data_IF_032894643010
#
_entry.id   IF_032894643010
#
_cell.length_a   1.000
_cell.length_b   1.000
_cell.length_c   1.000
_cell.angle_alpha   90.00
_cell.angle_beta   90.00
_cell.angle_gamma   90.00
#
_symmetry.space_group_name_H-M   'P 1'
#
loop_
_entity.id
_entity.type
_entity.pdbx_description
1 polymer ?
#
# COMPACT_ATOMS: atom_id res chain seq x y z
N UNK A 1 -18.95 2.71 11.93
CA UNK A 1 -18.93 1.54 11.76
C UNK A 1 -18.02 0.73 11.70
N UNK A 2 -17.64 -0.39 12.09
CA UNK A 2 -16.94 -0.96 12.11
C UNK A 2 -16.69 -1.70 10.77
N UNK A 3 -15.48 -1.43 9.77
CA UNK A 3 -15.36 -2.20 8.75
C UNK A 3 -15.38 -3.58 9.03
N UNK A 4 -15.56 -4.69 8.97
CA UNK A 4 -16.03 -5.75 8.85
C UNK A 4 -15.35 -6.94 7.42
N UNK A 5 -14.70 -6.56 6.69
CA UNK A 5 -14.00 -7.04 5.82
C UNK A 5 -12.50 -7.07 6.14
N UNK A 6 -12.06 -8.75 5.87
CA UNK A 6 -10.79 -9.49 6.05
C UNK A 6 -10.58 -9.31 4.58
N UNK A 7 -9.18 -9.21 4.29
CA UNK A 7 -8.85 -9.56 3.13
C UNK A 7 -7.33 -10.56 3.04
N UNK A 8 -7.37 -11.30 2.19
CA UNK A 8 -6.37 -12.99 2.35
C UNK A 8 -5.58 -12.81 1.03
N UNK A 9 -4.64 -13.06 0.90
CA UNK A 9 -3.99 -13.06 -0.28
C UNK A 9 -3.03 -14.48 -0.21
N UNK A 10 -3.20 -15.01 -1.57
CA UNK A 10 -2.56 -16.48 -2.21
C UNK A 10 -1.98 -15.95 -3.70
N UNK A 11 -0.66 -15.81 -3.83
CA UNK A 11 0.26 -16.00 -5.00
C UNK A 11 -0.52 -14.36 -5.24
N UNK A 12 -1.12 -14.27 -6.32
CA UNK A 12 -1.77 -13.09 -7.38
C UNK A 12 -3.24 -13.18 -7.03
N UNK A 13 -3.50 -13.48 -6.20
CA UNK A 13 -5.33 -13.84 -5.80
C UNK A 13 -5.74 -12.79 -4.61
N UNK A 14 -6.09 -12.04 -4.01
CA UNK A 14 -6.72 -11.31 -3.05
C UNK A 14 -8.26 -12.10 -2.64
N UNK A 15 -8.82 -12.40 -2.03
CA UNK A 15 -9.96 -13.07 -1.24
C UNK A 15 -10.42 -12.31 -0.41
N UNK A 16 -11.69 -11.47 -0.08
CA UNK A 16 -12.74 -10.87 0.43
C UNK A 16 -13.35 -11.03 1.19
N UNK A 17 -13.35 -11.20 2.33
CA UNK A 17 -14.34 -12.18 3.93
C UNK A 17 -14.74 -11.38 4.46
N UNK A 18 -16.43 -11.71 4.80
CA UNK A 18 -17.67 -11.13 5.22
C UNK A 18 -17.58 -11.20 6.66
N UNK A 19 -16.71 -10.84 7.77
CA UNK A 19 -16.06 -11.12 9.14
C UNK A 19 -17.49 -11.22 10.18
N UNK A 20 -18.73 -10.93 9.44
CA UNK A 20 -20.32 -11.32 10.52
C UNK A 20 -20.76 -12.71 9.84
N UNK A 21 -20.41 -12.79 9.11
CA UNK A 21 -21.08 -14.16 8.26
C UNK A 21 -19.97 -14.87 7.83
N UNK A 22 -18.53 -15.18 8.27
CA UNK A 22 -18.06 -15.78 8.31
C UNK A 22 -17.63 -16.84 6.99
N UNK A 23 -18.18 -15.92 5.83
CA UNK A 23 -17.46 -16.12 4.40
C UNK A 23 -17.26 -15.43 3.21
N UNK A 24 -16.88 -15.90 2.81
CA UNK A 24 -15.67 -15.46 1.21
C UNK A 24 -16.91 -14.65 0.37
N UNK A 25 -17.10 -13.10 0.44
CA UNK A 25 -17.80 -12.41 -0.52
C UNK A 25 -17.37 -11.47 -2.28
N UNK A 26 -16.01 -11.77 -1.74
CA UNK A 26 -15.51 -10.92 -3.46
C UNK A 26 -13.94 -11.44 -3.74
N UNK A 27 -13.47 -10.76 -4.52
CA UNK A 27 -12.21 -11.49 -4.86
C UNK A 27 -11.71 -10.00 -5.69
N UNK A 28 -10.14 -10.10 -5.50
CA UNK A 28 -9.65 -8.87 -6.52
C UNK A 28 -8.97 -9.51 -7.40
N UNK A 29 -9.03 -9.38 -8.62
CA UNK A 29 -8.54 -10.38 -9.96
C UNK A 29 -7.01 -9.79 -10.15
N UNK A 30 -6.26 -11.12 -10.54
CA UNK A 30 -4.78 -10.68 -10.78
C UNK A 30 -4.53 -9.52 -10.40
N UNK A 31 -4.05 -9.40 -8.96
CA UNK A 31 -3.57 -8.75 -8.05
C UNK A 31 -1.99 -8.57 -7.98
N UNK A 32 -1.76 -9.02 -9.16
CA UNK A 32 -0.06 -8.63 -9.17
C UNK A 32 0.01 -8.60 -10.80
N UNK A 33 0.94 -7.55 -11.80
CA UNK A 33 1.22 -7.84 -13.24
C UNK A 33 1.43 -8.75 -13.79
N UNK A 34 2.21 -9.47 -12.84
CA UNK A 34 2.79 -10.88 -13.71
C UNK A 34 2.00 -11.90 -13.13
N UNK A 35 1.07 -12.92 -13.38
CA UNK A 35 0.68 -14.20 -13.04
C UNK A 35 1.70 -15.46 -12.35
N UNK A 36 3.01 -14.80 -12.26
CA UNK A 36 3.93 -15.56 -11.51
C UNK A 36 4.47 -14.92 -10.48
N UNK A 37 3.69 -13.96 -10.05
CA UNK A 37 4.38 -12.78 -8.74
C UNK A 37 3.45 -12.78 -7.69
N UNK A 38 4.07 -12.61 -6.23
CA UNK A 38 3.11 -12.62 -5.49
C UNK A 38 2.59 -11.40 -4.78
N UNK A 39 1.02 -11.11 -4.13
CA UNK A 39 0.69 -9.94 -3.09
C UNK A 39 1.52 -10.07 -2.13
N UNK A 40 2.60 -9.03 -1.84
CA UNK A 40 3.33 -9.11 -0.96
C UNK A 40 3.08 -7.59 0.49
N UNK A 41 1.98 -7.27 0.27
CA UNK A 41 1.55 -6.06 1.16
C UNK A 41 -0.11 -5.77 0.42
N UNK A 42 -0.81 -5.33 1.10
CA UNK A 42 -2.27 -4.71 0.91
C UNK A 42 -2.59 -3.66 1.89
N UNK A 43 -3.10 -2.49 1.62
CA UNK A 43 -3.71 -1.30 2.02
C UNK A 43 -5.01 -1.07 1.64
N UNK A 44 -6.40 -1.12 2.79
CA UNK A 44 -7.15 -0.69 2.60
C UNK A 44 -8.29 0.60 2.82
N UNK A 45 -8.48 1.12 2.19
CA UNK A 45 -9.23 2.46 2.35
C UNK A 45 -10.41 2.52 2.51
N UNK A 46 -11.15 2.60 3.45
CA UNK A 46 -12.58 3.11 3.74
C UNK A 46 -13.40 4.27 2.95
N UNK A 47 -14.61 4.25 3.01
CA UNK A 47 -15.20 5.38 2.66
C UNK A 47 -16.77 4.84 2.17
N UNK A 48 -17.22 5.82 0.97
CA UNK A 48 -18.39 5.73 0.34
C UNK A 48 -18.16 4.82 -1.08
N UNK A 49 -16.61 4.95 -1.47
CA UNK A 49 -15.97 3.92 -2.21
C UNK A 49 -14.74 3.57 -2.45
N UNK A 50 -14.94 2.79 -1.34
CA UNK A 50 -13.67 1.74 -0.55
C UNK A 50 -12.85 1.58 -1.61
N UNK A 51 -11.27 1.32 -1.44
CA UNK A 51 -10.34 1.20 -2.08
C UNK A 51 -9.36 0.25 -1.55
N UNK A 52 -8.91 -0.45 -2.43
CA UNK A 52 -7.69 -1.65 -2.04
C UNK A 52 -6.70 -1.33 -2.92
N UNK A 53 -5.78 -1.48 -2.35
CA UNK A 53 -3.97 -1.45 -2.78
C UNK A 53 -3.26 -2.43 -2.82
N UNK A 54 -2.43 -2.68 -3.90
CA UNK A 54 -1.81 -4.39 -3.64
C UNK A 54 -0.90 -4.05 -3.94
N UNK A 55 0.34 -3.99 -3.25
CA UNK A 55 1.55 -4.61 -3.51
C UNK A 55 2.41 -5.24 -3.87
N UNK A 56 3.15 -5.88 -4.81
CA UNK A 56 3.54 -7.21 -5.10
C UNK A 56 5.37 -7.14 -5.81
N UNK A 57 5.48 -8.52 -5.76
CA UNK A 57 7.02 -8.72 -5.95
C UNK A 57 7.53 -8.65 -7.32
N UNK A 58 6.54 -8.04 -8.01
CA UNK A 58 7.17 -7.59 -9.30
C UNK A 58 6.89 -6.02 -9.85
N UNK A 59 6.93 -5.21 -8.41
CA UNK A 59 7.16 -4.23 -8.37
C UNK A 59 6.10 -2.90 -8.74
N UNK A 60 5.06 -3.56 -9.11
CA UNK A 60 3.41 -2.86 -9.09
C UNK A 60 3.01 -2.73 -7.80
N UNK A 61 1.94 -1.43 -7.64
CA UNK A 61 0.99 -1.28 -6.71
C UNK A 61 -0.08 -1.14 -7.56
N UNK A 62 -1.28 -1.75 -7.31
CA UNK A 62 -2.74 -2.12 -7.90
C UNK A 62 -3.97 -1.26 -7.42
N UNK A 63 -4.48 -0.37 -7.98
CA UNK A 63 -5.70 -0.30 -6.95
C UNK A 63 -6.94 -0.78 -7.72
N UNK A 64 -8.15 -0.75 -6.85
CA UNK A 64 -8.84 -1.70 -6.60
C UNK A 64 -10.08 -1.07 -6.23
N UNK A 65 -11.28 -0.33 -6.98
CA UNK A 65 -12.41 0.36 -6.16
C UNK A 65 -13.60 -0.82 -5.88
N UNK A 66 -14.37 -1.17 -4.60
CA UNK A 66 -15.02 -2.50 -4.27
C UNK A 66 -16.50 -1.98 -3.58
N UNK A 67 -17.53 -2.45 -3.64
CA UNK A 67 -18.71 -2.37 -3.14
C UNK A 67 -18.34 -2.20 -2.07
N UNK A 68 -19.28 -1.32 -0.65
CA UNK A 68 -19.15 -1.36 0.75
C UNK A 68 -18.85 -2.78 1.43
N UNK A 69 -19.25 -3.20 0.62
CA UNK A 69 -19.70 -5.16 1.48
C UNK A 69 -18.58 -5.69 1.04
N UNK A 70 -18.17 -5.58 0.29
CA UNK A 70 -16.80 -6.29 -0.29
C UNK A 70 -17.68 -7.34 -1.35
N UNK A 71 -18.61 -7.34 -2.02
CA UNK A 71 -18.99 -8.41 -2.67
C UNK A 71 -18.80 -8.20 -4.27
N UNK A 72 -18.53 -8.97 -4.91
CA UNK A 72 -18.59 -9.22 -6.03
C UNK A 72 -16.49 -9.60 -6.64
N UNK A 73 -16.59 -9.35 -8.00
CA UNK A 73 -15.19 -9.69 -7.94
C UNK A 73 -14.84 -8.57 -9.32
N UNK A 74 -13.65 -7.86 -8.71
CA UNK A 74 -13.30 -6.32 -9.05
C UNK A 74 -12.06 -6.75 -10.07
N UNK A 75 -11.76 -6.05 -10.85
CA UNK A 75 -10.30 -6.06 -11.23
C UNK A 75 -9.73 -4.63 -11.22
N UNK A 76 -8.59 -4.33 -11.47
CA UNK A 76 -7.57 -3.44 -11.32
C UNK A 76 -8.23 -2.02 -11.75
N UNK A 77 -8.45 -0.77 -11.22
CA UNK A 77 -8.72 0.26 -12.66
C UNK A 77 -7.90 1.05 -12.39
N UNK A 78 -6.15 0.36 -11.77
CA UNK A 78 -5.54 1.10 -12.22
C UNK A 78 -4.12 0.59 -11.53
N UNK A 79 -3.02 0.58 -12.52
CA UNK A 79 -1.73 -0.08 -11.82
C UNK A 79 -0.50 0.86 -12.05
N UNK A 80 -0.01 1.03 -10.84
CA UNK A 80 1.31 2.18 -10.89
C UNK A 80 2.89 1.41 -10.64
N UNK A 81 3.43 1.52 -11.87
CA UNK A 81 5.03 1.07 -11.56
C UNK A 81 5.82 2.24 -10.75
N UNK A 82 5.85 0.71 -9.34
CA UNK A 82 6.34 1.79 -8.16
C UNK A 82 7.59 1.65 -7.72
N UNK A 83 8.65 0.63 -8.37
CA UNK A 83 9.63 -0.02 -7.71
C UNK A 83 10.58 -0.26 -8.95
N UNK A 84 12.04 -0.70 -8.02
CA UNK A 84 12.52 -1.57 -9.26
C UNK A 84 12.85 -2.87 -8.96
N UNK A 85 12.44 -3.46 -7.51
CA UNK A 85 12.40 -4.31 -6.80
C UNK A 85 10.91 -4.30 -6.01
N UNK A 86 10.76 -5.84 -5.36
CA UNK A 86 9.55 -6.34 -4.71
C UNK A 86 9.03 -5.07 -4.02
N UNK A 87 8.22 -4.79 -4.05
CA UNK A 87 7.15 -3.96 -3.02
C UNK A 87 6.76 -4.61 -1.61
N UNK A 88 7.44 -3.69 -0.69
CA UNK A 88 7.43 -4.46 0.37
C UNK A 88 6.59 -3.94 1.44
N UNK A 89 5.98 -2.34 1.30
CA UNK A 89 4.73 -2.34 1.93
C UNK A 89 4.13 -1.14 1.19
N UNK A 90 2.63 -1.18 1.48
CA UNK A 90 1.84 0.75 1.39
C UNK A 90 0.96 0.80 2.32
N UNK A 91 0.73 1.90 2.14
CA UNK A 91 0.68 2.95 3.40
C UNK A 91 -0.13 4.13 2.76
N UNK A 92 -1.94 4.33 3.29
CA UNK A 92 -2.57 5.65 2.98
C UNK A 92 -2.60 6.49 4.41
N UNK A 93 -2.47 8.28 4.00
CA UNK A 93 -2.39 9.09 4.82
C UNK A 93 -3.17 10.13 4.22
N UNK A 94 -4.46 11.16 4.23
CA UNK A 94 -4.63 11.91 3.79
C UNK A 94 -5.22 11.65 2.10
N UNK A 95 -4.48 12.41 1.56
CA UNK A 95 -4.79 12.46 -0.30
C UNK A 95 -3.27 11.98 -1.08
N UNK A 96 -2.52 11.05 0.32
CA UNK A 96 -1.31 10.45 -0.16
C UNK A 96 -0.91 8.88 0.05
N UNK A 97 -0.21 8.68 -0.75
CA UNK A 97 -0.49 7.00 -0.87
C UNK A 97 1.03 6.80 -0.90
N UNK A 98 1.78 6.29 -0.07
CA UNK A 98 3.45 5.54 0.23
C UNK A 98 3.16 3.97 -0.04
N UNK A 99 4.41 4.03 -0.94
CA UNK A 99 5.00 2.82 -1.28
C UNK A 99 6.48 2.36 -1.11
N UNK A 100 6.51 1.33 -0.84
CA UNK A 100 8.05 1.06 -0.04
C UNK A 100 8.62 -0.36 -0.54
N UNK A 101 10.04 -0.34 -1.21
CA UNK A 101 10.26 -1.13 -1.75
C UNK A 101 11.82 -1.88 -1.36
N UNK A 102 12.25 -3.22 -1.59
CA UNK A 102 13.18 -3.59 -1.66
C UNK A 102 14.61 -2.69 -2.57
N UNK A 103 14.41 -1.79 -3.24
CA UNK A 103 14.89 -1.03 -3.96
C UNK A 103 15.56 0.13 -3.26
N UNK A 104 15.13 0.31 -1.67
CA UNK A 104 15.43 1.13 -0.68
C UNK A 104 14.74 2.41 -0.90
N UNK A 105 13.91 2.60 -2.14
CA UNK A 105 13.43 3.87 -2.15
C UNK A 105 11.83 3.91 -1.30
N UNK A 106 11.44 4.95 -1.31
CA UNK A 106 10.01 5.42 -0.56
C UNK A 106 9.60 6.00 -1.81
N UNK A 107 8.53 5.87 -2.57
CA UNK A 107 7.73 6.52 -3.53
C UNK A 107 6.01 7.55 -3.02
N UNK A 108 5.87 8.39 -3.43
CA UNK A 108 4.39 8.83 -3.15
C UNK A 108 3.39 8.99 -4.39
N UNK A 109 2.19 8.73 -3.85
CA UNK A 109 1.47 9.20 -5.28
C UNK A 109 0.06 9.91 -4.29
N UNK A 110 -0.48 10.37 -5.04
CA UNK A 110 -1.50 11.37 -4.92
C UNK A 110 -2.56 10.55 -5.23
N UNK A 111 -3.41 10.85 -4.00
CA UNK A 111 -4.32 9.48 -4.07
C UNK A 111 -5.80 10.24 -4.99
N UNK A 112 -5.80 11.86 -5.69
CA UNK A 112 -6.21 12.18 -5.99
C UNK A 112 -6.40 12.08 -7.85
N UNK A 113 -5.15 12.07 -8.64
CA UNK A 113 -4.72 11.45 -9.79
C UNK A 113 -3.83 10.05 -9.86
N UNK A 114 -3.84 9.76 -8.95
CA UNK A 114 -2.60 8.78 -8.75
C UNK A 114 -1.16 8.76 -9.38
N UNK A 115 -1.01 9.91 -9.95
CA UNK A 115 0.53 10.34 -9.93
C UNK A 115 1.15 10.41 -9.05
N UNK A 116 2.67 9.82 -9.04
CA UNK A 116 4.40 9.81 -8.62
C UNK A 116 4.24 11.13 -8.20
N UNK A 117 4.19 11.95 -7.03
CA UNK A 117 4.56 13.42 -6.47
C UNK A 117 5.43 13.59 -6.02
N UNK A 118 6.67 12.61 -5.55
CA UNK A 118 7.47 12.66 -4.47
C UNK A 118 8.14 11.23 -4.80
N UNK A 119 9.66 11.11 -4.91
CA UNK A 119 10.56 9.52 -4.59
C UNK A 119 11.54 10.21 -3.46
N UNK A 120 11.76 9.24 -2.60
CA UNK A 120 13.10 9.55 -1.85
C UNK A 120 13.99 8.00 -1.99
N UNK A 121 14.92 8.88 -2.71
CA UNK A 121 15.98 7.35 -3.27
C UNK A 121 17.12 7.47 -2.00
N UNK A 122 17.13 6.04 -1.98
CA UNK A 122 17.92 5.59 -0.86
C UNK A 122 17.47 5.82 -0.11
N UNK A 123 16.28 6.04 0.55
CA UNK A 123 15.54 5.94 2.08
C UNK A 123 16.39 4.96 3.44
N UNK A 124 16.74 4.14 2.72
CA UNK A 124 17.63 3.56 3.34
C UNK A 124 19.13 2.74 3.13
N UNK A 125 19.80 2.14 3.26
CA UNK A 125 20.98 1.77 3.06
C UNK A 125 20.77 -0.26 2.84
N UNK A 126 19.13 -0.18 2.97
CA UNK A 126 19.14 -1.72 2.89
C UNK A 126 17.67 -1.93 2.59
N UNK A 127 17.11 -3.01 2.36
CA UNK A 127 15.66 -3.10 1.80
C UNK A 127 14.78 -2.51 2.97
N UNK A 128 13.71 -2.04 2.81
CA UNK A 128 12.53 -1.39 3.80
C UNK A 128 12.02 -2.71 3.66
N UNK A 129 11.55 -2.65 5.15
CA UNK A 129 10.32 -4.51 5.44
C UNK A 129 9.01 -3.68 5.53
N UNK A 130 8.70 -3.03 6.01
CA UNK A 130 7.71 -2.31 6.94
C UNK A 130 7.90 -1.02 6.80
N UNK A 131 6.38 0.14 6.53
CA UNK A 131 5.94 1.67 6.90
C UNK A 131 5.00 1.47 7.48
N UNK A 132 4.61 2.11 8.92
CA UNK A 132 3.37 2.91 9.03
C UNK A 132 3.42 4.31 9.38
N UNK A 133 2.02 4.70 9.72
CA UNK A 133 2.14 6.10 9.71
C UNK A 133 1.45 6.26 11.23
N UNK A 134 2.28 7.19 11.72
CA UNK A 134 1.62 7.54 13.03
C UNK A 134 0.95 8.98 13.18
N UNK A 135 -0.39 8.73 13.37
CA UNK A 135 -1.55 10.05 13.13
C UNK A 135 -1.49 10.41 14.50
N UNK A 136 0.30 11.77 14.52
CA UNK A 136 -0.01 12.52 15.75
C UNK A 136 0.05 13.96 15.69
N UNK A 137 -0.18 14.77 16.41
CA UNK A 137 -0.85 16.35 15.72
C UNK A 137 0.06 16.48 14.74
N UNK A 138 1.14 16.15 14.88
CA UNK A 138 2.00 15.89 13.33
C UNK A 138 2.10 15.08 12.48
N UNK A 139 1.49 14.33 11.63
CA UNK A 139 1.15 12.93 11.16
C UNK A 139 3.11 12.67 10.68
N UNK A 140 3.67 11.42 11.40
CA UNK A 140 4.90 10.93 10.58
C UNK A 140 4.66 9.58 10.23
N UNK A 141 5.80 9.09 9.14
CA UNK A 141 5.88 8.01 8.35
C UNK A 141 7.06 7.52 9.37
N UNK A 142 6.74 6.13 9.89
CA UNK A 142 7.78 5.23 10.18
C UNK A 142 8.35 4.44 9.66
N UNK A 143 9.85 4.26 8.94
CA UNK A 143 10.11 3.29 8.25
C UNK A 143 11.18 2.01 8.71
N UNK A 144 10.93 0.85 8.47
CA UNK A 144 12.22 0.63 8.83
C UNK A 144 12.73 -0.69 7.83
N UNK A 145 14.14 -1.13 8.06
CA UNK A 145 14.78 -1.30 6.97
C UNK A 145 15.86 -3.15 7.52
N UNK A 146 15.92 -4.22 6.56
CA UNK A 146 16.66 -5.22 6.77
C UNK A 146 18.11 -4.84 7.88
N UNK A 147 18.35 -3.70 7.82
CA UNK A 147 19.70 -3.46 9.14
C UNK A 147 19.45 -3.07 9.65
N UNK A 148 18.13 -3.14 10.33
CA UNK A 148 17.90 -2.88 11.94
C UNK A 148 17.84 -1.43 12.13
N UNK A 149 17.66 -0.70 11.11
CA UNK A 149 16.89 0.89 11.43
C UNK A 149 15.90 1.19 10.91
N UNK A 150 15.25 2.21 11.97
CA UNK A 150 14.17 2.82 11.64
C UNK A 150 14.16 4.45 11.51
N UNK A 151 13.57 5.02 10.15
CA UNK A 151 13.84 5.79 10.06
C UNK A 151 12.14 6.95 10.34
N UNK A 152 11.70 8.17 11.08
CA UNK A 152 11.16 8.55 10.66
C UNK A 152 10.64 10.15 10.03
N UNK A 153 9.48 9.83 9.05
CA UNK A 153 9.14 11.30 8.32
C UNK A 153 8.55 11.99 8.99
N UNK A 154 8.50 13.85 8.72
CA UNK A 154 7.55 14.41 8.45
C UNK A 154 6.67 14.30 7.00
N UNK A 155 5.23 14.05 7.26
CA UNK A 155 4.81 13.78 5.84
C UNK A 155 4.03 14.64 5.80
N UNK A 156 3.52 16.28 6.72
CA UNK A 156 2.84 17.04 6.71
C UNK A 156 3.07 18.15 5.19
N UNK A 157 3.84 17.57 4.58
CA UNK A 157 3.87 18.68 3.29
C UNK A 157 4.23 17.87 2.36
N UNK A 158 2.93 18.49 1.45
CA UNK A 158 3.18 18.02 -0.19
C UNK A 158 3.97 17.94 -0.90
N UNK A 159 5.39 18.18 -0.74
CA UNK A 159 6.69 18.31 -1.63
C UNK A 159 7.25 17.33 -1.15
N UNK A 160 7.86 17.28 -0.15
CA UNK A 160 8.95 16.21 0.00
C UNK A 160 8.38 15.56 1.61
N UNK A 161 8.98 14.38 1.75
CA UNK A 161 9.68 13.45 3.22
C UNK A 161 10.57 14.42 3.72
N UNK A 162 10.46 14.76 5.08
CA UNK A 162 11.72 15.32 5.79
C UNK A 162 11.79 14.24 7.09
N UNK A 163 13.25 14.01 6.69
CA UNK A 163 13.64 13.23 8.24
C UNK A 163 13.77 13.38 9.39
N UNK A 164 13.22 13.37 10.57
CA UNK A 164 13.02 14.02 11.56
C UNK A 164 14.33 13.11 12.28
N UNK A 165 14.27 11.41 12.52
CA UNK A 165 15.14 10.56 12.99
C UNK A 165 15.31 9.58 12.49
N UNK A 166 16.08 8.63 13.05
CA UNK A 166 17.16 7.81 12.44
C UNK A 166 17.84 6.36 13.42
#
# INVERSE_FOLDING_TARGET
>A
MFCRLLFTTFGNDVRIWNLEKFASYGRLSAATHSSRSEVTCLEFLDGANPRVFTGSRDHYVKLYQITPDGTGFFEASNNLATHYDSVTSVVAYGNSLFSSSKDMNIMRFSLEDLKRDHIELQAHSNWIQSMCVLDTYRPLLATACRGGRVKVWDITSTRKLRLVDE
#
